data_IF_062980850968
#
_entry.id   IF_062980850968
#
_cell.length_a   1.000
_cell.length_b   1.000
_cell.length_c   1.000
_cell.angle_alpha   90.00
_cell.angle_beta   90.00
_cell.angle_gamma   90.00
#
_symmetry.space_group_name_H-M   'P 1'
#
loop_
_entity.id
_entity.type
_entity.pdbx_description
1 polymer ?
#
# COMPACT_ATOMS: atom_id res chain seq x y z
N UNK A 1 -19.29 23.88 -50.35
CA UNK A 1 -19.85 22.44 -49.52
C UNK A 1 -18.66 21.93 -49.09
N UNK A 2 -17.02 22.55 -49.55
CA UNK A 2 -16.04 21.52 -48.36
C UNK A 2 -15.69 22.53 -47.58
N UNK A 3 -15.83 23.83 -47.29
CA UNK A 3 -15.35 24.04 -45.59
C UNK A 3 -16.41 23.46 -44.32
N UNK A 4 -17.24 22.83 -44.79
CA UNK A 4 -18.08 22.71 -43.69
C UNK A 4 -17.50 21.17 -43.38
N UNK A 5 -17.35 20.42 -44.51
CA UNK A 5 -16.33 19.34 -44.12
C UNK A 5 -15.10 19.44 -43.43
N UNK A 6 -14.73 20.14 -44.31
CA UNK A 6 -13.12 20.49 -43.67
C UNK A 6 -13.17 21.13 -41.94
N UNK A 7 -14.53 21.74 -41.78
CA UNK A 7 -14.33 22.29 -40.50
C UNK A 7 -15.04 20.69 -39.87
N UNK A 8 -15.51 20.14 -39.59
CA UNK A 8 -16.05 19.03 -38.91
C UNK A 8 -15.12 17.57 -38.93
N UNK A 9 -14.05 17.77 -40.28
CA UNK A 9 -13.32 16.75 -40.35
C UNK A 9 -11.58 17.57 -39.25
N UNK A 10 -11.50 18.93 -39.14
CA UNK A 10 -10.44 19.56 -38.29
C UNK A 10 -10.96 19.35 -36.86
N UNK A 11 -12.23 18.83 -36.18
CA UNK A 11 -13.19 19.00 -34.77
C UNK A 11 -13.18 17.54 -34.63
N UNK A 12 -13.06 16.52 -35.66
CA UNK A 12 -12.79 15.03 -35.21
C UNK A 12 -11.20 14.70 -34.83
N UNK A 13 -10.53 15.69 -35.36
CA UNK A 13 -8.71 15.07 -34.89
C UNK A 13 -8.77 15.91 -34.11
N UNK A 14 -8.99 16.77 -33.30
CA UNK A 14 -8.78 17.54 -32.03
C UNK A 14 -9.85 16.49 -31.05
N UNK A 15 -10.76 16.21 -31.32
CA UNK A 15 -11.36 15.41 -30.63
C UNK A 15 -10.71 14.68 -29.74
N UNK A 16 -9.83 13.22 -31.32
CA UNK A 16 -9.49 12.33 -30.83
C UNK A 16 -7.86 12.14 -30.42
N UNK A 17 -7.46 13.64 -30.68
CA UNK A 17 -5.94 13.99 -30.20
C UNK A 17 -6.44 13.87 -28.55
N UNK A 18 -7.45 14.84 -27.89
CA UNK A 18 -7.74 14.96 -26.73
C UNK A 18 -8.10 13.59 -26.24
N UNK A 19 -8.88 12.56 -26.48
CA UNK A 19 -9.39 11.27 -26.33
C UNK A 19 -7.52 10.76 -25.73
N UNK A 20 -7.12 11.20 -27.19
CA UNK A 20 -5.51 9.71 -26.80
C UNK A 20 -4.58 10.78 -25.64
N UNK A 21 -4.62 12.01 -25.87
CA UNK A 21 -3.78 12.46 -24.52
C UNK A 21 -4.20 12.28 -23.50
N UNK A 22 -5.73 11.81 -23.16
CA UNK A 22 -6.75 11.47 -21.43
C UNK A 22 -6.33 10.40 -21.74
N UNK A 23 -5.63 9.48 -22.14
CA UNK A 23 -5.49 7.73 -22.12
C UNK A 23 -4.16 7.82 -21.75
N UNK A 24 -3.11 8.59 -22.08
CA UNK A 24 -1.52 8.57 -21.56
C UNK A 24 -1.54 9.33 -20.35
N UNK A 25 -1.96 10.12 -20.27
CA UNK A 25 -2.48 10.98 -18.72
C UNK A 25 -2.39 9.99 -17.78
N UNK A 26 -3.97 9.19 -17.85
CA UNK A 26 -4.33 8.27 -17.19
C UNK A 26 -3.55 6.84 -16.66
N UNK A 27 -2.71 6.70 -17.86
CA UNK A 27 -1.63 5.49 -17.42
C UNK A 27 -0.39 6.24 -16.67
N UNK A 28 -0.19 7.44 -16.81
CA UNK A 28 1.27 8.03 -15.73
C UNK A 28 0.34 8.33 -14.38
N UNK A 29 -0.52 8.42 -14.62
CA UNK A 29 -1.00 9.08 -13.17
C UNK A 29 -1.41 7.69 -11.87
N UNK A 30 -1.53 7.29 -12.28
CA UNK A 30 -1.56 5.76 -11.74
C UNK A 30 -0.37 4.95 -10.97
N UNK A 31 0.96 5.31 -11.74
CA UNK A 31 2.39 5.40 -11.38
C UNK A 31 2.74 6.50 -10.00
N UNK A 32 1.98 6.27 -9.36
CA UNK A 32 1.63 7.27 -7.95
C UNK A 32 3.38 6.43 -7.54
N UNK A 33 4.48 6.82 -7.59
CA UNK A 33 5.51 6.18 -6.76
C UNK A 33 5.57 5.14 -6.36
N UNK A 34 5.31 3.71 -6.70
CA UNK A 34 5.41 2.00 -6.12
C UNK A 34 6.72 2.20 -4.74
N UNK A 35 6.62 2.41 -3.66
CA UNK A 35 7.90 2.49 -2.99
C UNK A 35 8.60 1.12 -3.35
N UNK A 36 9.87 0.99 -3.58
CA UNK A 36 10.21 -0.12 -4.04
C UNK A 36 11.14 -0.20 -2.50
N UNK A 37 11.00 -1.49 -1.98
CA UNK A 37 11.24 -2.28 -0.74
C UNK A 37 13.27 -2.55 -1.05
N UNK A 38 13.66 -2.04 -0.05
CA UNK A 38 14.85 -2.78 -0.20
C UNK A 38 15.18 -4.20 0.22
N UNK A 39 16.31 -4.76 0.03
CA UNK A 39 16.37 -6.54 0.44
C UNK A 39 15.95 -6.67 2.04
N UNK A 40 16.80 -5.67 2.78
CA UNK A 40 16.41 -6.21 3.75
C UNK A 40 14.69 -6.16 4.21
N UNK A 41 14.14 -5.14 3.47
CA UNK A 41 12.58 -4.73 4.06
C UNK A 41 11.76 -6.17 3.00
N UNK A 42 12.35 -6.90 2.02
CA UNK A 42 11.91 -8.26 1.06
C UNK A 42 11.75 -9.47 1.92
N UNK A 43 13.09 -9.33 2.54
CA UNK A 43 13.46 -10.57 3.90
C UNK A 43 12.72 -10.69 4.88
N UNK A 44 12.53 -9.13 5.51
CA UNK A 44 11.65 -9.18 6.39
C UNK A 44 9.98 -9.58 6.17
N UNK A 45 9.63 -8.76 5.11
CA UNK A 45 8.66 -9.56 4.58
C UNK A 45 8.01 -10.70 4.41
N UNK A 46 9.17 -11.30 4.24
CA UNK A 46 8.92 -12.73 3.87
C UNK A 46 8.76 -13.49 4.94
N UNK A 47 9.30 -13.07 6.11
CA UNK A 47 9.71 -13.60 7.66
C UNK A 47 7.83 -13.64 8.40
N UNK A 48 7.54 -12.11 7.83
CA UNK A 48 6.23 -12.01 8.38
C UNK A 48 4.99 -13.00 7.71
N UNK A 49 5.09 -12.76 6.16
CA UNK A 49 4.14 -13.63 5.61
C UNK A 49 3.87 -14.90 6.06
N UNK A 50 5.26 -15.56 6.49
CA UNK A 50 5.45 -16.90 7.08
C UNK A 50 4.43 -16.99 8.46
N UNK A 51 4.40 -16.20 9.02
CA UNK A 51 3.55 -16.18 10.56
C UNK A 51 2.55 -16.31 10.48
N UNK A 52 2.11 -17.35 11.43
CA UNK A 52 0.79 -17.89 11.57
C UNK A 52 -0.78 -16.37 11.86
N UNK A 53 -1.61 -16.51 10.98
CA UNK A 53 -2.57 -15.74 10.97
C UNK A 53 -1.95 -14.07 10.53
N UNK A 54 -0.84 -13.87 9.99
CA UNK A 54 -0.73 -12.81 8.80
C UNK A 54 -1.66 -13.04 7.63
N UNK A 55 -2.27 -12.47 6.93
CA UNK A 55 -2.99 -12.57 5.61
C UNK A 55 -2.24 -11.93 4.36
N UNK A 56 -1.77 -10.12 4.59
CA UNK A 56 -0.56 -10.00 4.00
C UNK A 56 0.27 -8.86 4.87
N UNK A 57 0.76 -8.24 3.64
CA UNK A 57 1.96 -7.28 4.28
C UNK A 57 2.06 -6.43 3.65
N UNK A 58 1.71 -5.05 3.56
CA UNK A 58 2.17 -3.93 2.66
C UNK A 58 3.28 -2.62 3.48
N UNK A 59 3.53 -2.11 2.62
CA UNK A 59 4.56 -1.10 3.03
C UNK A 59 4.08 0.20 2.24
N UNK A 60 3.41 1.31 2.78
CA UNK A 60 3.06 2.78 2.57
C UNK A 60 4.31 3.45 2.32
N UNK A 61 5.84 3.20 3.49
CA UNK A 61 6.52 4.05 3.14
C UNK A 61 7.95 3.50 3.67
N UNK A 62 9.49 3.63 3.72
CA UNK A 62 10.25 3.34 4.19
C UNK A 62 10.02 2.72 5.56
N UNK A 63 9.27 3.35 6.02
CA UNK A 63 8.92 3.08 7.56
C UNK A 63 7.68 2.69 8.27
N UNK A 64 6.92 2.97 7.28
CA UNK A 64 5.42 2.53 7.66
C UNK A 64 5.00 1.32 6.95
N UNK A 65 4.84 -0.14 7.74
CA UNK A 65 4.53 -1.28 7.39
C UNK A 65 3.23 -1.64 8.13
N UNK A 66 1.93 -2.33 7.00
CA UNK A 66 0.74 -2.24 6.93
C UNK A 66 0.54 -3.65 7.03
N UNK A 67 -0.29 -4.89 8.32
CA UNK A 67 -0.25 -6.17 8.32
C UNK A 67 -1.57 -6.46 8.19
N UNK A 68 -2.29 -6.91 7.23
CA UNK A 68 -3.27 -7.72 7.12
C UNK A 68 -3.20 -8.95 8.68
N UNK A 69 -4.55 -9.16 9.17
CA UNK A 69 -4.18 -10.32 10.03
C UNK A 69 -6.00 -11.17 10.20
N UNK A 70 -5.87 -12.68 10.63
CA UNK A 70 -6.73 -12.99 10.71
C UNK A 70 -7.45 -13.32 11.67
N UNK A 71 -8.67 -13.61 12.48
CA UNK A 71 -9.57 -13.86 13.90
C UNK A 71 -8.26 -14.79 14.44
N UNK A 72 -7.25 -15.73 14.14
CA UNK A 72 -6.19 -16.47 14.90
C UNK A 72 -5.42 -15.48 15.17
N UNK A 73 -5.15 -14.06 15.17
CA UNK A 73 -4.01 -13.75 15.33
C UNK A 73 -4.41 -12.80 16.54
N UNK A 74 -6.09 -12.11 15.84
CA UNK A 74 -6.60 -10.92 16.87
C UNK A 74 -7.80 -11.59 17.42
N UNK A 75 -8.00 -12.46 17.21
CA UNK A 75 -9.49 -13.04 17.56
C UNK A 75 -10.83 -12.43 17.12
N UNK A 76 -11.89 -13.38 17.23
CA UNK A 76 -13.40 -13.02 17.07
C UNK A 76 -14.29 -12.70 17.69
N UNK A 77 -14.59 -11.58 18.52
CA UNK A 77 -14.06 -10.66 17.68
C UNK A 77 -12.88 -9.50 17.61
N UNK A 78 -12.72 -8.86 17.16
CA UNK A 78 -10.67 -8.23 17.39
C UNK A 78 -10.77 -7.84 18.66
N UNK A 79 -9.57 -8.57 19.39
CA UNK A 79 -9.04 -7.98 20.25
C UNK A 79 -8.12 -6.90 20.18
N UNK A 80 -8.15 -5.81 20.70
CA UNK A 80 -7.42 -4.49 20.08
C UNK A 80 -5.97 -4.86 21.17
N UNK A 81 -6.03 -5.34 22.15
CA UNK A 81 -4.88 -5.43 23.23
C UNK A 81 -3.79 -6.31 22.57
N UNK A 82 -4.34 -7.60 22.14
CA UNK A 82 -3.72 -8.49 21.45
C UNK A 82 -3.26 -8.19 19.59
N UNK A 83 -3.49 -7.49 19.08
CA UNK A 83 -3.65 -6.10 18.30
C UNK A 83 -2.11 -5.58 18.58
N UNK A 84 -2.10 -4.51 19.54
CA UNK A 84 -1.05 -3.57 20.49
C UNK A 84 -0.24 -4.65 20.29
N UNK A 85 -0.25 -5.73 21.17
CA UNK A 85 0.99 -6.63 21.60
C UNK A 85 1.54 -7.21 20.12
N UNK A 86 1.35 -7.49 18.66
CA UNK A 86 1.97 -7.31 18.02
C UNK A 86 1.95 -6.58 17.31
N UNK A 87 1.24 -5.45 17.19
CA UNK A 87 1.89 -4.13 16.69
C UNK A 87 3.55 -3.94 17.12
N UNK A 88 3.71 -4.20 18.37
CA UNK A 88 4.82 -3.57 19.44
C UNK A 88 5.85 -4.08 19.53
N UNK A 89 5.40 -5.75 19.59
CA UNK A 89 6.56 -7.44 19.21
C UNK A 89 7.06 -6.85 17.42
N UNK A 90 6.53 -7.11 16.55
CA UNK A 90 6.91 -6.55 15.13
C UNK A 90 7.14 -4.99 14.86
N UNK A 91 6.89 -4.40 15.44
CA UNK A 91 7.86 -2.77 15.56
C UNK A 91 9.07 -3.20 16.02
N UNK A 92 8.79 -3.58 17.57
CA UNK A 92 10.50 -3.64 18.13
C UNK A 92 11.66 -4.59 17.69
N UNK A 93 11.05 -6.11 16.60
CA UNK A 93 11.80 -7.18 16.02
C UNK A 93 11.88 -6.55 14.64
N UNK A 94 11.75 -5.72 14.40
CA UNK A 94 11.68 -4.60 12.73
C UNK A 94 12.68 -3.80 12.57
N UNK A 95 12.89 -3.18 14.39
CA UNK A 95 13.18 -1.70 14.05
C UNK A 95 14.63 -2.75 14.43
N UNK A 96 14.81 -3.83 14.92
CA UNK A 96 15.94 -4.29 15.59
C UNK A 96 17.21 -5.01 14.28
N UNK A 97 15.87 -5.92 13.05
CA UNK A 97 16.67 -6.57 12.34
C UNK A 97 16.62 -5.15 10.73
N UNK A 98 15.75 -4.63 10.64
CA UNK A 98 16.08 -3.33 9.68
C UNK A 98 17.40 -2.24 9.49
N UNK A 99 17.29 -1.87 11.38
CA UNK A 99 18.37 -1.08 11.65
C UNK A 99 17.78 0.56 11.29
N UNK A 100 16.38 0.30 11.48
CA UNK A 100 15.62 1.60 11.08
C UNK A 100 14.38 2.28 12.19
N UNK A 101 13.93 3.11 12.09
CA UNK A 101 12.50 3.11 12.71
C UNK A 101 11.90 2.67 12.27
N UNK A 102 10.47 1.84 12.48
CA UNK A 102 9.31 1.12 12.41
C UNK A 102 8.07 1.59 12.86
N UNK A 103 7.13 1.82 12.49
CA UNK A 103 5.72 2.04 12.83
C UNK A 103 4.84 0.87 11.72
N UNK A 104 4.41 -0.31 12.88
CA UNK A 104 3.34 -1.41 12.07
C UNK A 104 2.09 -1.07 12.73
N UNK A 105 1.43 -1.21 11.68
CA UNK A 105 -0.13 -1.15 11.56
C UNK A 105 -0.71 -2.33 11.48
N UNK A 106 -1.66 -2.87 12.43
CA UNK A 106 -2.19 -3.64 12.46
C UNK A 106 -3.86 -3.71 11.97
N UNK A 107 -4.49 -4.45 11.36
CA UNK A 107 -5.63 -4.41 10.59
C UNK A 107 -6.21 -5.34 10.39
N UNK A 108 -7.55 -6.11 10.58
CA UNK A 108 -8.71 -7.31 10.43
C UNK A 108 -9.55 -7.42 8.85
N UNK A 109 -10.11 -5.83 8.71
CA UNK A 109 -10.88 -5.82 7.63
C UNK A 109 -10.37 -4.63 7.42
N UNK A 110 -10.48 -4.61 5.60
CA UNK A 110 -9.94 -3.23 5.07
C UNK A 110 -10.09 -1.76 5.72
N UNK A 111 -9.54 -0.91 5.61
CA UNK A 111 -9.44 0.50 6.35
C UNK A 111 -9.69 0.05 7.56
N UNK A 112 -9.75 -0.59 8.23
CA UNK A 112 -9.98 -0.41 9.91
C UNK A 112 -8.95 -1.22 10.80
N UNK A 113 -8.42 -0.01 10.83
CA UNK A 113 -6.54 -0.48 12.04
C UNK A 113 -7.60 -0.28 13.33
N UNK A 114 -6.53 -1.76 13.36
CA UNK A 114 -7.00 -2.21 15.35
C UNK A 114 -6.36 -1.43 16.53
N UNK A 115 -4.80 -1.70 15.64
CA UNK A 115 -3.90 -1.19 16.89
C UNK A 115 -2.77 -0.48 15.79
N UNK A 116 -1.62 0.35 16.34
CA UNK A 116 -0.29 1.19 15.92
C UNK A 116 0.44 0.98 16.91
N UNK A 117 1.96 0.24 16.32
CA UNK A 117 3.17 0.85 17.38
C UNK A 117 4.32 1.41 16.39
N UNK A 118 4.76 2.37 17.06
CA UNK A 118 6.18 3.08 16.31
C UNK A 118 7.40 2.78 17.31
N UNK A 119 8.27 2.29 16.75
CA UNK A 119 9.24 2.65 17.68
C UNK A 119 10.41 3.26 17.27
N UNK A 120 11.17 3.84 17.77
CA UNK A 120 12.27 4.98 17.05
C UNK A 120 13.42 4.58 18.05
N UNK A 121 14.40 5.28 17.73
CA UNK A 121 15.89 4.90 18.27
C UNK A 121 16.19 5.64 19.68
#
# INVERSE_FOLDING_TARGET
>A
MNEIKMKRNLTVLIAVQFIFCLHILADKAGAADEYSLTPAQKHFTSILRGLPGILSVSWESPVSLWIRTSSRAVGSPPNTEKAQNLAKTLAERGKTALRQPLCVHIYQKKSKELAKSCVFF
#
